data_IF_575221697896
#
_entry.id   IF_575221697896
#
_cell.length_a   1.000
_cell.length_b   1.000
_cell.length_c   1.000
_cell.angle_alpha   90.00
_cell.angle_beta   90.00
_cell.angle_gamma   90.00
#
_symmetry.space_group_name_H-M   'P 1'
#
loop_
_entity.id
_entity.type
_entity.pdbx_description
1 polymer ?
#
# COMPACT_ATOMS: atom_id res chain seq x y z
N UNK A 1 -1.10 8.62 -8.25
CA UNK A 1 -1.19 6.91 -8.13
C UNK A 1 -1.82 7.11 -7.04
N UNK A 2 -1.42 7.74 -5.64
CA UNK A 2 -2.24 7.92 -4.61
C UNK A 2 -3.97 7.78 -4.60
N UNK A 3 -4.27 9.03 -5.32
CA UNK A 3 -5.56 9.45 -5.19
C UNK A 3 -6.44 7.80 -5.69
N UNK A 4 -5.61 7.32 -7.18
CA UNK A 4 -6.06 6.01 -7.58
C UNK A 4 -6.39 4.97 -6.23
N UNK A 5 -5.33 4.74 -5.69
CA UNK A 5 -5.25 3.95 -4.57
C UNK A 5 -6.81 3.87 -3.66
N UNK A 6 -6.61 5.03 -3.51
CA UNK A 6 -7.55 5.54 -2.37
C UNK A 6 -8.93 5.16 -3.27
N UNK A 7 -9.36 5.39 -4.22
CA UNK A 7 -10.45 5.02 -4.63
C UNK A 7 -11.05 3.21 -5.32
N UNK A 8 -9.60 2.69 -5.30
CA UNK A 8 -9.31 1.02 -4.97
C UNK A 8 -9.66 0.41 -3.94
N UNK A 9 -9.22 1.23 -2.36
CA UNK A 9 -9.42 0.82 -1.57
C UNK A 9 -11.01 1.12 -1.05
N UNK A 10 -11.23 2.25 -1.25
CA UNK A 10 -12.78 2.54 -1.31
C UNK A 10 -13.52 1.29 -1.59
N UNK A 11 -13.45 1.18 -3.25
CA UNK A 11 -14.68 0.65 -3.60
C UNK A 11 -14.49 -1.51 -3.06
N UNK A 12 -13.06 -1.71 -2.84
CA UNK A 12 -12.84 -3.15 -2.50
C UNK A 12 -12.80 -2.91 -0.59
N UNK A 13 -13.84 -2.79 -0.01
CA UNK A 13 -13.95 -2.77 1.38
C UNK A 13 -12.67 -4.43 1.99
N UNK A 14 -12.59 -5.34 1.48
CA UNK A 14 -12.15 -6.27 1.81
C UNK A 14 -10.17 -6.05 1.93
N UNK A 15 -10.05 -4.63 1.31
CA UNK A 15 -8.58 -4.64 1.11
C UNK A 15 -8.32 -3.99 3.00
N UNK A 16 -7.03 -3.63 3.56
CA UNK A 16 -7.33 -3.68 5.10
C UNK A 16 -5.88 -2.99 5.04
N UNK A 17 -4.98 -2.78 3.70
CA UNK A 17 -3.25 -2.01 4.10
C UNK A 17 -3.73 -1.75 2.42
N UNK A 18 -3.00 -0.57 1.87
CA UNK A 18 -2.22 0.00 0.52
C UNK A 18 -0.65 0.34 0.73
N UNK A 19 0.04 -0.15 0.18
CA UNK A 19 1.39 0.59 0.23
C UNK A 19 1.98 0.61 -1.39
N UNK A 20 2.26 2.43 -1.30
CA UNK A 20 2.32 2.82 -2.28
C UNK A 20 3.94 3.51 -2.79
N UNK A 21 4.96 3.18 -3.68
CA UNK A 21 5.56 4.04 -3.49
C UNK A 21 6.14 3.83 -5.09
N UNK A 22 7.05 4.98 -6.01
CA UNK A 22 7.22 5.13 -6.85
C UNK A 22 5.94 5.14 -8.05
N UNK A 23 6.16 4.06 -8.76
CA UNK A 23 5.29 3.89 -10.14
C UNK A 23 4.58 2.79 -9.59
N UNK A 24 4.51 1.92 -8.19
CA UNK A 24 3.69 0.88 -7.75
C UNK A 24 3.06 1.14 -6.35
N UNK A 25 2.16 0.31 -6.32
CA UNK A 25 1.17 -0.59 -5.28
C UNK A 25 0.94 -1.51 -5.09
N UNK A 26 1.08 -1.92 -3.46
CA UNK A 26 0.78 -3.15 -3.13
C UNK A 26 -0.77 -3.06 -2.54
N UNK A 27 -1.70 -3.95 -3.31
CA UNK A 27 -2.62 -4.07 -1.87
C UNK A 27 -3.06 -5.07 -1.24
N UNK A 28 -3.30 -5.09 0.39
CA UNK A 28 -3.29 -6.47 1.10
C UNK A 28 -4.36 -6.62 1.43
N UNK A 29 -5.25 -7.79 0.72
CA UNK A 29 -6.26 -8.43 1.31
C UNK A 29 -5.91 -9.10 2.59
N UNK A 30 -7.01 -9.32 3.76
CA UNK A 30 -6.46 -9.87 4.87
C UNK A 30 -6.83 -11.72 4.78
N UNK A 31 -6.46 -12.04 5.24
CA UNK A 31 -6.11 -13.92 5.06
C UNK A 31 -7.58 -14.52 5.40
N UNK A 32 -8.45 -14.03 5.80
CA UNK A 32 -9.80 -14.19 6.02
C UNK A 32 -10.58 -13.75 5.19
N UNK A 33 -10.00 -13.35 4.01
CA UNK A 33 -11.49 -12.39 2.82
C UNK A 33 -11.73 -13.75 1.97
N UNK A 34 -12.95 -14.05 1.43
CA UNK A 34 -13.49 -14.44 0.55
C UNK A 34 -14.24 -13.90 -0.88
N UNK A 35 -13.60 -12.76 -0.98
CA UNK A 35 -13.35 -12.17 -2.15
C UNK A 35 -13.21 -13.16 -3.49
N UNK A 36 -14.08 -12.91 -4.26
CA UNK A 36 -14.39 -13.93 -5.41
C UNK A 36 -13.65 -15.53 -5.30
N UNK A 37 -14.09 -15.92 -4.53
CA UNK A 37 -13.31 -16.76 -3.94
C UNK A 37 -11.90 -17.47 -3.52
N UNK A 38 -11.49 -16.31 -3.23
CA UNK A 38 -9.77 -15.97 -3.45
C UNK A 38 -9.32 -16.08 -4.95
N UNK A 39 -9.90 -16.26 -5.87
CA UNK A 39 -9.70 -16.88 -7.06
C UNK A 39 -8.91 -15.48 -7.52
N UNK A 40 -7.50 -15.92 -7.60
CA UNK A 40 -6.54 -14.70 -8.45
C UNK A 40 -6.09 -14.24 -9.29
N UNK A 41 -6.72 -14.72 -10.44
CA UNK A 41 -7.28 -13.94 -11.91
C UNK A 41 -8.15 -12.83 -11.12
N UNK A 42 -8.60 -13.10 -10.50
CA UNK A 42 -10.50 -12.13 -10.53
C UNK A 42 -10.22 -10.97 -9.63
N UNK A 43 -8.63 -11.62 -8.59
CA UNK A 43 -8.67 -10.41 -7.22
C UNK A 43 -7.73 -9.33 -8.07
N UNK A 44 -6.65 -9.82 -9.13
CA UNK A 44 -5.40 -9.36 -9.69
C UNK A 44 -6.25 -8.17 -10.80
N UNK A 45 -6.99 -8.75 -11.73
CA UNK A 45 -7.92 -8.10 -12.68
C UNK A 45 -8.50 -7.09 -12.63
N UNK A 46 -9.28 -7.61 -11.11
CA UNK A 46 -10.21 -6.28 -10.29
C UNK A 46 -9.11 -5.66 -10.12
N UNK A 47 -8.07 -5.40 -9.07
CA UNK A 47 -7.32 -4.31 -8.72
C UNK A 47 -6.92 -3.61 -9.95
N UNK A 48 -6.25 -4.18 -10.93
CA UNK A 48 -5.81 -3.88 -12.06
C UNK A 48 -6.93 -2.68 -12.81
N UNK A 49 -7.83 -3.10 -13.21
CA UNK A 49 -8.64 -2.42 -13.78
C UNK A 49 -9.56 -1.10 -13.31
N UNK A 50 -9.75 -1.61 -11.88
CA UNK A 50 -10.17 -0.53 -11.18
C UNK A 50 -9.20 0.36 -11.31
N UNK A 51 -7.85 0.41 -10.77
CA UNK A 51 -7.06 1.24 -10.59
C UNK A 51 -6.50 1.99 -11.88
N UNK A 52 -6.53 1.32 -12.96
CA UNK A 52 -6.45 1.74 -14.26
C UNK A 52 -7.44 2.86 -14.78
N UNK A 53 -8.90 2.51 -14.36
CA UNK A 53 -9.80 3.19 -14.41
C UNK A 53 -9.86 4.59 -14.00
N UNK A 54 -9.65 4.87 -12.53
CA UNK A 54 -9.71 5.78 -11.56
C UNK A 54 -8.20 6.67 -11.67
N UNK A 55 -6.94 6.19 -12.61
CA UNK A 55 -6.00 6.47 -12.83
C UNK A 55 -6.38 7.67 -13.94
N UNK A 56 -6.75 6.87 -15.02
CA UNK A 56 -7.36 7.84 -15.72
C UNK A 56 -8.36 8.78 -15.66
N UNK A 57 -9.21 8.34 -15.09
CA UNK A 57 -10.44 9.30 -14.50
C UNK A 57 -9.89 10.47 -13.65
N UNK A 58 -8.98 10.19 -12.69
CA UNK A 58 -8.38 11.54 -11.98
C UNK A 58 -7.32 12.40 -12.68
N UNK A 59 -7.06 11.89 -13.81
CA UNK A 59 -5.71 12.44 -14.96
C UNK A 59 -5.86 13.63 -14.64
N UNK A 60 -6.65 14.09 -15.49
CA UNK A 60 -7.15 15.61 -15.64
C UNK A 60 -7.22 16.24 -14.43
N UNK A 61 -7.65 15.84 -13.17
CA UNK A 61 -7.53 16.69 -11.92
C UNK A 61 -6.61 16.86 -11.40
N UNK A 62 -5.25 16.13 -11.91
CA UNK A 62 -3.98 16.56 -11.69
C UNK A 62 -2.77 17.28 -12.55
N UNK A 63 -3.63 16.66 -14.18
CA UNK A 63 -2.34 17.39 -15.26
C UNK A 63 -3.49 18.16 -15.90
N UNK A 64 -4.26 19.26 -15.61
CA UNK A 64 -5.27 19.97 -16.80
C UNK A 64 -4.48 20.30 -18.03
N UNK A 65 -3.64 20.78 -17.38
CA UNK A 65 -2.77 20.89 -19.39
C UNK A 65 -1.97 20.35 -19.99
N UNK A 66 -1.83 19.22 -19.44
CA UNK A 66 -1.42 17.94 -20.32
C UNK A 66 -2.20 16.79 -20.06
N UNK A 67 -3.11 16.50 -21.47
CA UNK A 67 -4.30 15.38 -21.65
C UNK A 67 -3.27 14.26 -22.04
N UNK A 68 -4.62 13.21 -21.56
CA UNK A 68 -3.56 11.73 -22.06
C UNK A 68 -3.76 11.79 -23.50
N UNK A 69 -2.50 11.63 -24.25
CA UNK A 69 -2.50 11.34 -25.96
C UNK A 69 -2.21 9.28 -25.65
N UNK A 70 -3.08 9.04 -26.49
CA UNK A 70 -3.16 7.56 -26.51
C UNK A 70 -2.20 7.14 -26.62
N UNK A 71 -0.88 7.35 -27.68
CA UNK A 71 0.40 6.87 -27.53
C UNK A 71 1.11 6.38 -26.06
N UNK A 72 0.62 7.48 -25.14
CA UNK A 72 1.15 7.49 -23.68
C UNK A 72 0.69 7.38 -22.62
N UNK A 73 -0.60 6.30 -23.40
CA UNK A 73 -1.23 5.96 -21.90
C UNK A 73 -0.58 4.76 -20.59
N UNK A 74 -0.54 4.94 -19.30
CA UNK A 74 -0.31 4.17 -18.26
C UNK A 74 -0.65 3.02 -18.70
N UNK A 75 0.62 2.02 -18.80
CA UNK A 75 -0.08 0.29 -18.03
C UNK A 75 0.50 -0.23 -16.82
N UNK A 76 -0.83 -0.65 -15.79
CA UNK A 76 -0.32 -0.97 -14.89
C UNK A 76 0.00 -2.43 -14.91
N UNK A 77 1.04 -3.01 -14.52
CA UNK A 77 1.72 -4.42 -14.61
C UNK A 77 1.05 -4.82 -12.51
N UNK A 78 0.92 -6.00 -12.47
CA UNK A 78 0.29 -6.37 -10.96
C UNK A 78 1.63 -7.21 -10.67
N UNK A 79 3.13 -6.70 -10.00
CA UNK A 79 3.97 -7.40 -9.85
C UNK A 79 4.43 -6.71 -8.41
N UNK A 80 5.51 -7.67 -7.84
CA UNK A 80 6.37 -7.71 -6.77
C UNK A 80 7.34 -6.78 -6.96
N UNK A 81 7.78 -5.66 -6.81
CA UNK A 81 9.98 -5.40 -6.45
C UNK A 81 9.91 -3.40 -6.46
N UNK A 82 9.88 -2.85 -5.33
CA UNK A 82 10.37 -1.84 -5.54
C UNK A 82 11.77 -0.96 -5.07
N UNK A 83 12.55 -2.04 -4.36
CA UNK A 83 14.17 -1.41 -4.11
C UNK A 83 14.51 -1.30 -5.34
N UNK A 84 14.74 -2.23 -5.99
CA UNK A 84 15.39 -2.17 -7.60
C UNK A 84 15.19 -1.04 -8.46
N UNK A 85 14.47 -0.98 -8.62
CA UNK A 85 13.51 0.21 -9.24
C UNK A 85 14.54 1.91 -9.09
N UNK A 86 13.84 2.04 -8.19
CA UNK A 86 14.53 3.28 -7.47
C UNK A 86 16.58 4.11 -7.87
N UNK A 87 17.39 2.34 -8.00
CA UNK A 87 18.63 2.92 -7.96
C UNK A 87 18.59 2.56 -9.39
N UNK A 88 18.38 1.51 -10.00
CA UNK A 88 18.80 1.33 -11.74
C UNK A 88 18.09 2.80 -12.19
N UNK A 89 16.64 3.31 -11.87
CA UNK A 89 16.38 5.15 -12.71
C UNK A 89 17.47 6.05 -12.70
N UNK A 90 18.26 6.07 -11.08
CA UNK A 90 18.93 7.29 -11.04
C UNK A 90 20.37 7.11 -11.57
N UNK A 91 20.70 5.71 -12.11
CA UNK A 91 22.03 6.06 -12.38
C UNK A 91 22.01 5.81 -13.92
N UNK A 92 21.11 5.31 -14.86
CA UNK A 92 20.45 5.71 -16.20
C UNK A 92 20.22 6.92 -16.05
N UNK A 93 19.46 7.84 -15.66
CA UNK A 93 19.27 9.55 -16.05
C UNK A 93 19.94 10.33 -15.13
N UNK A 94 20.74 9.80 -14.04
CA UNK A 94 21.78 11.01 -13.68
C UNK A 94 23.25 10.50 -13.89
N UNK A 95 23.38 9.21 -14.08
CA UNK A 95 24.74 8.54 -13.92
C UNK A 95 25.17 8.46 -15.29
N UNK A 96 23.93 8.99 -16.48
CA UNK A 96 24.07 8.31 -18.09
C UNK A 96 24.29 7.09 -18.50
N UNK A 97 24.13 6.54 -17.46
CA UNK A 97 24.33 4.83 -17.82
C UNK A 97 23.54 4.29 -18.66
N UNK A 98 23.60 3.12 -19.26
CA UNK A 98 22.70 2.39 -20.05
C UNK A 98 21.87 0.92 -18.95
N UNK A 99 20.67 0.99 -19.90
CA UNK A 99 19.78 0.12 -19.13
C UNK A 99 20.83 -1.64 -18.53
N UNK A 100 21.40 -1.87 -19.27
CA UNK A 100 22.07 -2.78 -19.70
C UNK A 100 23.06 -2.66 -18.09
N UNK A 101 23.65 -1.60 -18.45
CA UNK A 101 25.30 -1.37 -17.33
C UNK A 101 24.37 -1.22 -15.83
N UNK A 102 23.46 -0.26 -15.58
CA UNK A 102 22.60 -0.19 -14.60
C UNK A 102 22.16 -1.14 -13.99
N UNK A 103 21.73 -2.35 -14.59
CA UNK A 103 20.99 -4.05 -14.54
C UNK A 103 22.20 -5.20 -13.87
N UNK A 104 23.52 -4.86 -14.30
CA UNK A 104 24.58 -5.65 -14.18
C UNK A 104 25.30 -4.95 -12.81
N UNK A 105 25.33 -3.65 -13.00
CA UNK A 105 25.97 -3.06 -11.26
C UNK A 105 24.82 -3.22 -10.39
N UNK A 106 23.47 -3.43 -10.74
CA UNK A 106 22.70 -3.22 -9.37
C UNK A 106 22.41 -5.16 -9.04
N UNK A 107 23.12 -6.38 -9.85
CA UNK A 107 23.17 -7.26 -9.85
C UNK A 107 23.64 -8.10 -8.30
N UNK A 108 23.27 -8.27 -7.23
CA UNK A 108 24.37 -9.06 -5.87
C UNK A 108 24.13 -7.84 -5.42
N UNK A 109 23.61 -6.85 -5.00
CA UNK A 109 23.68 -5.40 -4.42
C UNK A 109 22.79 -5.60 -3.07
N UNK A 110 23.21 -5.26 -2.37
CA UNK A 110 21.84 -5.20 -0.81
C UNK A 110 21.47 -3.32 -0.52
N UNK A 111 20.84 -3.43 0.21
CA UNK A 111 20.35 -2.17 0.65
C UNK A 111 21.10 -0.84 0.95
N UNK A 112 22.29 -1.34 1.58
CA UNK A 112 23.18 -0.45 2.25
C UNK A 112 24.44 0.05 0.80
N UNK A 113 24.67 -0.97 -0.20
CA UNK A 113 24.87 -0.70 -1.31
C UNK A 113 24.27 0.55 -2.12
N UNK A 114 23.06 0.39 -2.24
CA UNK A 114 22.28 1.45 -3.18
C UNK A 114 22.03 3.02 -2.42
N UNK A 115 21.95 2.52 -1.42
CA UNK A 115 22.23 3.85 -0.50
C UNK A 115 23.76 4.74 -0.71
N UNK A 116 24.95 3.69 -0.36
CA UNK A 116 25.63 4.41 -0.69
C UNK A 116 26.54 4.91 -2.21
N UNK A 117 25.87 4.41 -3.35
CA UNK A 117 25.96 5.00 -4.33
C UNK A 117 25.00 6.28 -4.64
N UNK A 118 23.76 6.41 -4.56
CA UNK A 118 22.89 7.49 -3.97
C UNK A 118 23.93 8.92 -3.59
N UNK A 119 24.26 8.41 -2.52
CA UNK A 119 25.37 9.38 -1.97
C UNK A 119 26.20 9.78 -2.11
N UNK A 120 27.45 9.25 -2.52
CA UNK A 120 28.72 9.41 -2.71
C UNK A 120 28.30 9.31 -4.40
N UNK A 121 27.80 9.53 -5.41
CA UNK A 121 27.92 9.59 -6.64
C UNK A 121 27.38 11.25 -6.97
N UNK A 122 26.38 11.00 -6.35
CA UNK A 122 25.11 12.03 -6.73
C UNK A 122 25.11 13.16 -5.85
N UNK A 123 25.82 13.42 -4.52
CA UNK A 123 25.70 14.36 -3.92
C UNK A 123 24.10 14.10 -3.24
N UNK A 124 23.39 13.42 -3.00
CA UNK A 124 22.03 12.80 -2.75
C UNK A 124 21.70 12.87 -1.01
N UNK A 125 22.03 13.75 -0.11
CA UNK A 125 21.33 13.24 0.70
C UNK A 125 19.70 12.96 1.33
N UNK A 126 19.75 10.93 0.81
CA UNK A 126 18.37 10.65 0.59
C UNK A 126 17.42 11.01 1.88
N UNK A 127 18.02 11.40 3.14
CA UNK A 127 17.39 11.58 4.49
C UNK A 127 16.61 13.37 4.11
N UNK A 128 17.09 14.21 3.61
CA UNK A 128 16.38 15.65 3.18
C UNK A 128 15.19 15.15 2.65
N UNK A 129 15.21 14.31 1.69
CA UNK A 129 13.73 14.31 0.93
C UNK A 129 12.48 14.14 1.13
N UNK A 130 11.82 14.59 1.22
CA UNK A 130 10.41 14.46 1.57
C UNK A 130 9.75 13.45 2.11
N UNK A 131 9.16 13.00 2.82
CA UNK A 131 8.87 11.51 3.65
C UNK A 131 7.82 10.78 2.47
N UNK A 132 7.31 11.16 1.46
CA UNK A 132 6.75 10.40 0.41
C UNK A 132 7.76 9.34 -0.06
N UNK A 133 8.53 9.91 -0.19
CA UNK A 133 9.63 9.88 -1.47
C UNK A 133 10.54 8.75 -0.41
N UNK A 134 11.00 9.03 0.93
CA UNK A 134 11.78 8.07 1.46
C UNK A 134 10.76 6.97 2.38
N UNK A 135 9.41 7.01 2.65
CA UNK A 135 8.68 6.01 3.03
C UNK A 135 7.42 5.39 2.56
N UNK A 136 7.18 6.38 1.66
CA UNK A 136 5.91 5.68 0.45
C UNK A 136 4.44 6.59 1.02
N UNK A 137 3.55 5.82 0.44
CA UNK A 137 2.40 6.29 0.75
C UNK A 137 1.52 4.85 1.51
N UNK A 138 1.32 4.87 2.54
CA UNK A 138 0.72 4.09 3.38
C UNK A 138 -1.34 4.42 3.19
N UNK A 139 -1.69 3.52 2.45
CA UNK A 139 -3.52 4.03 2.82
C UNK A 139 -4.03 2.66 3.28
N UNK A 140 -4.79 3.09 4.44
CA UNK A 140 -5.56 2.36 5.58
C UNK A 140 -7.20 3.52 5.77
N UNK A 141 -7.83 2.83 6.44
CA UNK A 141 -9.13 2.74 6.72
C UNK A 141 -8.90 3.17 8.60
N UNK A 142 -9.08 4.35 8.32
CA UNK A 142 -8.55 5.19 9.73
C UNK A 142 -10.15 5.30 10.61
N UNK A 143 -9.54 4.52 11.85
CA UNK A 143 -10.49 4.73 12.90
C UNK A 143 -9.79 5.05 14.27
N UNK A 144 -10.29 5.56 15.64
CA UNK A 144 -10.05 5.73 15.99
C UNK A 144 -8.70 4.67 16.68
N UNK A 145 -7.31 5.35 17.08
CA UNK A 145 -6.01 4.55 17.44
C UNK A 145 -6.22 4.17 18.57
N UNK A 146 -5.53 3.09 18.99
CA UNK A 146 -5.45 2.46 20.30
C UNK A 146 -4.45 2.62 21.00
N UNK A 147 -4.44 3.11 22.25
CA UNK A 147 -3.09 3.41 23.32
C UNK A 147 -2.39 2.31 23.81
N UNK A 148 -1.15 1.98 23.13
CA UNK A 148 -0.71 0.75 23.59
C UNK A 148 -0.47 0.11 24.87
N UNK A 149 -1.22 0.87 25.80
CA UNK A 149 -1.02 0.31 27.26
C UNK A 149 -2.34 -0.49 27.64
N UNK A 150 -3.51 0.27 26.48
CA UNK A 150 -4.64 -1.16 26.46
C UNK A 150 -4.53 -2.43 26.07
N UNK A 151 -3.35 -2.13 25.28
CA UNK A 151 -3.39 -3.56 24.68
C UNK A 151 -2.67 -4.93 25.04
N UNK A 152 -2.41 -4.38 26.36
CA UNK A 152 -1.74 -5.03 27.20
C UNK A 152 -2.32 -6.18 28.16
N UNK A 153 -3.79 -5.62 28.04
CA UNK A 153 -4.83 -6.60 28.51
C UNK A 153 -5.23 -7.85 27.92
N UNK A 154 -4.96 -7.52 26.49
CA UNK A 154 -5.53 -8.60 25.47
C UNK A 154 -4.19 -9.35 25.19
N UNK A 155 -4.26 -10.37 25.55
CA UNK A 155 -3.20 -11.51 25.43
C UNK A 155 -2.70 -11.57 23.77
N UNK A 156 -1.58 -11.37 23.59
CA UNK A 156 -1.22 -11.74 21.96
C UNK A 156 -2.14 -12.94 21.81
N UNK A 157 -2.56 -12.87 20.05
CA UNK A 157 -3.23 -14.43 19.93
C UNK A 157 -1.45 -15.04 19.44
N UNK A 158 -1.86 -16.16 20.65
CA UNK A 158 -0.74 -17.28 19.70
C UNK A 158 -1.23 -17.96 18.45
N UNK A 159 -0.04 -18.22 17.97
CA UNK A 159 -0.07 -19.40 16.44
C UNK A 159 -1.64 -20.01 16.32
N UNK A 160 -1.78 -20.94 17.55
CA UNK A 160 -2.77 -21.60 17.44
C UNK A 160 -4.17 -20.84 17.62
N UNK A 161 -4.49 -19.32 18.07
CA UNK A 161 -5.58 -18.53 18.00
C UNK A 161 -5.83 -18.44 16.49
N UNK A 162 -4.55 -18.00 15.75
CA UNK A 162 -4.73 -17.42 14.48
C UNK A 162 -4.90 -18.84 13.45
N UNK A 163 -5.22 -19.96 13.63
CA UNK A 163 -5.73 -20.88 12.79
C UNK A 163 -7.13 -21.56 13.37
N UNK A 164 -7.27 -21.40 14.96
CA UNK A 164 -8.50 -21.47 15.67
C UNK A 164 -9.75 -20.60 14.71
N UNK A 165 -9.41 -19.52 14.56
CA UNK A 165 -10.51 -18.13 13.94
C UNK A 165 -10.35 -18.60 12.03
N UNK A 166 -10.06 -19.87 11.42
CA UNK A 166 -10.70 -20.22 10.67
C UNK A 166 -11.95 -21.15 10.67
N UNK A 167 -12.67 -21.15 11.38
CA UNK A 167 -14.17 -21.60 11.51
C UNK A 167 -15.24 -20.69 12.56
N UNK A 168 -15.39 -19.50 12.38
CA UNK A 168 -17.09 -19.52 12.47
C UNK A 168 -17.36 -18.75 11.61
N UNK A 169 -18.09 -19.29 10.78
CA UNK A 169 -19.26 -18.59 9.91
C UNK A 169 -19.54 -17.08 10.43
N UNK A 170 -19.37 -16.01 10.14
CA UNK A 170 -19.98 -14.86 10.65
C UNK A 170 -21.20 -14.92 9.58
N UNK A 171 -22.21 -15.01 10.39
CA UNK A 171 -22.90 -14.83 9.87
C UNK A 171 -23.43 -13.82 8.58
N UNK A 172 -24.41 -14.16 7.23
CA UNK A 172 -24.47 -13.02 6.80
C UNK A 172 -24.24 -11.40 7.00
N UNK A 173 -25.82 -11.29 7.66
CA UNK A 173 -26.04 -10.46 8.18
C UNK A 173 -24.52 -9.42 9.25
N UNK A 174 -24.34 -10.13 9.92
CA UNK A 174 -23.01 -9.45 10.32
C UNK A 174 -21.82 -9.22 9.55
N UNK A 175 -21.63 -9.97 8.47
CA UNK A 175 -20.71 -9.56 7.49
C UNK A 175 -20.99 -8.15 7.03
N UNK A 176 -22.46 -7.79 6.43
CA UNK A 176 -22.52 -6.88 5.73
C UNK A 176 -22.98 -5.68 6.56
N UNK A 177 -23.41 -5.88 8.10
CA UNK A 177 -22.69 -4.92 8.66
C UNK A 177 -21.48 -4.17 8.67
N UNK A 178 -20.56 -5.58 8.89
CA UNK A 178 -19.09 -4.92 8.54
C UNK A 178 -18.38 -4.31 7.65
N UNK A 179 -18.90 -5.06 6.23
CA UNK A 179 -19.28 -3.81 5.10
C UNK A 179 -19.26 -2.57 4.67
N UNK A 180 -20.02 -2.44 5.24
CA UNK A 180 -21.56 -1.29 6.07
C UNK A 180 -20.28 -0.32 6.47
N UNK A 181 -20.23 -0.50 8.10
CA UNK A 181 -19.35 0.35 8.52
C UNK A 181 -17.80 0.35 7.81
N UNK A 182 -17.01 -0.61 7.36
CA UNK A 182 -15.91 -0.27 6.23
C UNK A 182 -16.35 0.43 5.17
N UNK A 183 -17.31 1.06 4.80
CA UNK A 183 -18.06 1.62 3.61
C UNK A 183 -17.77 2.98 4.07
N UNK A 184 -18.46 3.63 5.33
CA UNK A 184 -18.14 4.66 6.31
C UNK A 184 -17.04 5.43 6.78
N UNK A 185 -15.72 4.38 6.88
CA UNK A 185 -14.58 4.72 7.57
C UNK A 185 -13.96 5.68 6.31
N UNK A 186 -13.22 6.63 6.92
CA UNK A 186 -12.20 7.52 5.82
C UNK A 186 -11.25 6.54 5.02
N UNK A 187 -11.05 6.76 4.32
CA UNK A 187 -9.12 6.12 3.67
C UNK A 187 -8.66 7.23 3.77
N UNK A 188 -7.56 6.64 4.34
CA UNK A 188 -6.35 7.85 4.63
C UNK A 188 -5.27 7.63 4.14
N UNK A 189 -4.09 8.60 3.89
CA UNK A 189 -2.90 8.71 3.33
C UNK A 189 -1.94 8.98 3.93
N UNK A 190 -0.92 8.55 4.56
CA UNK A 190 -0.09 8.90 5.44
C UNK A 190 1.04 8.86 4.80
N UNK A 191 2.43 9.09 5.05
CA UNK A 191 3.64 9.15 5.03
C UNK A 191 4.47 8.64 6.49
N UNK A 192 4.42 7.50 7.15
CA UNK A 192 5.21 6.91 8.12
C UNK A 192 5.52 6.16 8.42
N UNK A 193 5.91 5.60 9.17
CA UNK A 193 7.09 4.54 9.71
C UNK A 193 6.14 3.23 9.50
N UNK A 194 5.94 2.03 8.63
CA UNK A 194 5.29 0.70 8.99
C UNK A 194 5.81 -0.04 9.54
N UNK A 195 7.61 0.21 9.85
CA UNK A 195 8.28 -0.95 10.33
C UNK A 195 8.29 -1.25 11.72
N UNK A 196 8.30 -0.17 12.56
CA UNK A 196 7.79 -0.38 13.98
C UNK A 196 6.78 -0.75 14.44
N UNK A 197 6.49 -1.47 15.39
CA UNK A 197 5.42 -2.17 16.15
C UNK A 197 4.06 -0.81 16.65
N UNK A 198 4.73 0.14 16.74
CA UNK A 198 4.14 1.21 16.94
C UNK A 198 3.26 1.46 16.11
N UNK A 199 3.29 1.49 14.79
CA UNK A 199 2.25 1.40 13.58
C UNK A 199 1.31 0.84 13.64
N UNK A 200 1.55 -0.65 14.04
CA UNK A 200 0.70 -1.87 14.05
C UNK A 200 -0.17 -2.19 15.31
N UNK A 201 0.51 -1.54 16.41
CA UNK A 201 -0.23 -1.59 17.47
C UNK A 201 -1.14 -0.63 17.68
N UNK A 202 -1.07 0.43 17.09
CA UNK A 202 -2.24 1.36 17.00
C UNK A 202 -3.38 1.45 16.32
N UNK A 203 -3.04 0.10 15.46
CA UNK A 203 -4.47 0.14 14.10
C UNK A 203 -4.57 -1.32 14.24
N UNK A 204 -4.80 -1.74 15.36
CA UNK A 204 -4.80 -3.66 15.28
C UNK A 204 -6.24 -4.20 14.50
N UNK A 205 -7.14 -3.27 13.93
CA UNK A 205 -7.98 -3.41 13.13
C UNK A 205 -7.16 -3.81 11.46
N UNK A 206 -6.12 -3.46 10.98
CA UNK A 206 -5.23 -3.76 10.07
C UNK A 206 -5.03 -5.50 9.77
N UNK A 207 -4.57 -5.70 11.31
CA UNK A 207 -4.12 -6.92 11.56
C UNK A 207 -5.03 -7.87 11.80
N UNK A 208 -5.89 -7.55 12.59
CA UNK A 208 -7.44 -8.63 13.03
C UNK A 208 -8.66 -8.53 12.27
N UNK A 209 -8.49 -7.60 11.23
CA UNK A 209 -9.78 -7.59 10.01
C UNK A 209 -11.11 -7.20 11.21
N UNK A 210 -10.93 -6.66 12.31
CA UNK A 210 -12.39 -5.99 12.61
C UNK A 210 -12.45 -4.97 12.64
N UNK A 211 -13.16 -3.93 12.07
CA UNK A 211 -13.61 -2.70 12.14
C UNK A 211 -13.01 -1.84 13.63
N UNK A 212 -12.58 -0.72 14.04
CA UNK A 212 -12.40 0.11 15.29
C UNK A 212 -14.02 0.64 15.21
N UNK A 213 -13.82 1.80 16.60
CA UNK A 213 -14.50 3.07 16.32
C UNK A 213 -14.36 4.01 15.74
N UNK A 214 -15.49 4.08 14.81
CA UNK A 214 -15.17 5.67 13.45
C UNK A 214 -14.88 6.70 14.84
N UNK A 215 -13.86 7.89 14.26
CA UNK A 215 -13.55 8.59 14.86
C UNK A 215 -14.26 9.73 15.09
N UNK A 216 -14.93 10.62 16.17
CA UNK A 216 -15.79 11.27 16.20
C UNK A 216 -15.11 12.67 15.28
N UNK A 217 -16.02 12.98 14.57
CA UNK A 217 -15.96 14.26 13.55
C UNK A 217 -15.87 15.55 14.19
N UNK A 218 -14.41 15.89 14.75
CA UNK A 218 -14.44 17.31 15.30
C UNK A 218 -15.16 18.44 14.23
#
# INVERSE_FOLDING_TARGET
MNTAAVEVMKDLTDLVIAYGVSDEYSFVFHPTSQLFERRSGKLITTIVSTFTAHYIFKWSTFFPETPLEPSSLPSFDGHINNLYNTTFWTMIQKGGMTNTDAERELKGTVSSDKNEILFTRFGINYNNEPEIYKKGSVIYRQYELEDPKSAEATKEPTQEDANSALQKDVSKTQQEKIRKLRRKAKVVVDHIDIIKDEFWQRRPWILSNKPGKLPVEE
#
